data_IF_914654219227
#
_entry.id   IF_914654219227
#
_cell.length_a   1.000
_cell.length_b   1.000
_cell.length_c   1.000
_cell.angle_alpha   90.00
_cell.angle_beta   90.00
_cell.angle_gamma   90.00
#
_symmetry.space_group_name_H-M   'P 1'
#
loop_
_entity.id
_entity.type
_entity.pdbx_description
1 polymer ?
#
# COMPACT_ATOMS: atom_id res chain seq x y z
N UNK A 1 -17.56 37.37 15.05
CA UNK A 1 -16.93 36.66 14.40
C UNK A 1 -15.79 35.16 14.39
N UNK A 2 -16.53 34.15 14.50
CA UNK A 2 -15.64 33.36 14.74
C UNK A 2 -14.45 33.20 13.26
N UNK A 3 -13.43 33.16 12.92
CA UNK A 3 -12.44 33.25 12.16
C UNK A 3 -12.21 31.17 11.96
N UNK A 4 -13.03 30.74 11.13
CA UNK A 4 -11.85 29.34 11.04
C UNK A 4 -10.80 29.54 10.86
N UNK A 5 -10.25 28.57 11.64
CA UNK A 5 -8.50 28.55 11.29
C UNK A 5 -8.74 27.39 10.56
N UNK A 6 -7.92 27.72 9.37
CA UNK A 6 -8.11 26.71 8.43
C UNK A 6 -6.82 25.67 9.14
N UNK A 7 -7.37 24.88 9.55
CA UNK A 7 -6.89 23.60 10.10
C UNK A 7 -5.27 23.40 8.90
N UNK A 8 -4.06 24.01 9.65
CA UNK A 8 -2.88 23.91 8.40
C UNK A 8 -2.13 22.74 8.94
N UNK A 9 -2.04 21.68 8.02
CA UNK A 9 -1.29 20.61 8.01
C UNK A 9 0.02 20.52 8.13
N UNK A 10 0.23 19.64 9.55
CA UNK A 10 1.20 19.34 9.99
C UNK A 10 2.28 19.12 9.52
N UNK A 11 3.49 18.92 8.96
CA UNK A 11 4.62 18.36 8.57
C UNK A 11 5.86 17.73 9.47
N UNK A 12 5.47 16.54 9.65
CA UNK A 12 7.02 16.09 10.56
C UNK A 12 8.01 15.37 9.38
N UNK A 13 9.59 16.08 9.85
CA UNK A 13 10.36 15.46 9.43
C UNK A 13 10.99 14.05 10.28
N UNK A 14 11.47 14.58 11.73
CA UNK A 14 11.67 13.57 12.14
C UNK A 14 10.58 12.89 12.82
N UNK A 15 11.00 11.84 14.12
CA UNK A 15 10.11 10.75 14.58
C UNK A 15 10.10 11.74 16.22
N UNK A 16 10.95 12.29 16.92
CA UNK A 16 10.84 13.18 18.23
C UNK A 16 9.71 13.75 18.33
N UNK A 17 9.31 14.99 16.87
CA UNK A 17 8.39 15.81 16.78
C UNK A 17 7.12 15.34 16.31
N UNK A 18 7.11 14.31 15.76
CA UNK A 18 5.82 13.85 15.49
C UNK A 18 5.02 13.40 16.88
N UNK A 19 6.20 12.67 17.05
CA UNK A 19 5.72 11.44 18.67
C UNK A 19 5.21 13.07 20.21
N UNK A 20 5.75 13.67 20.27
CA UNK A 20 5.56 14.74 21.15
C UNK A 20 4.19 15.58 20.53
N UNK A 21 3.80 15.53 18.73
CA UNK A 21 2.83 16.55 18.72
C UNK A 21 1.56 15.10 18.92
N UNK A 22 1.50 14.08 18.94
CA UNK A 22 0.42 12.97 18.74
C UNK A 22 0.27 12.24 20.01
N UNK A 23 1.26 12.20 21.01
CA UNK A 23 1.33 11.55 21.63
C UNK A 23 0.12 11.65 23.27
N UNK A 24 -0.45 12.87 23.01
CA UNK A 24 -2.21 12.78 24.19
C UNK A 24 -2.93 12.70 23.43
N UNK A 25 -2.87 12.37 21.32
CA UNK A 25 -4.09 11.98 20.66
C UNK A 25 -4.50 10.62 20.81
N UNK A 26 -6.00 10.54 20.62
CA UNK A 26 -6.99 9.60 20.66
C UNK A 26 -6.69 9.43 19.27
N UNK A 27 -7.79 7.59 18.82
CA UNK A 27 -7.86 7.96 17.42
C UNK A 27 -7.34 8.21 16.15
N UNK A 28 -5.99 7.88 16.46
CA UNK A 28 -5.07 8.26 14.84
C UNK A 28 -5.85 7.02 14.17
N UNK A 29 -6.07 7.36 12.80
CA UNK A 29 -6.06 6.79 11.85
C UNK A 29 -4.91 7.05 10.53
N UNK A 30 -4.23 5.92 10.45
CA UNK A 30 -2.85 6.14 9.42
C UNK A 30 -3.30 5.44 8.21
N UNK A 31 -2.93 6.07 7.41
CA UNK A 31 -2.32 5.74 6.19
C UNK A 31 -0.91 5.70 5.77
N UNK A 32 -0.59 4.63 5.84
CA UNK A 32 1.29 4.52 5.04
C UNK A 32 1.30 4.91 3.45
N UNK A 33 1.85 5.35 2.68
CA UNK A 33 2.15 5.67 1.38
C UNK A 33 3.89 5.77 0.74
N UNK A 34 3.81 5.23 0.31
CA UNK A 34 5.50 5.53 -0.55
C UNK A 34 5.76 6.82 -1.52
N UNK A 35 4.63 7.79 -1.51
CA UNK A 35 4.58 8.68 -2.28
C UNK A 35 3.59 8.49 -3.36
N UNK A 36 4.15 9.63 -4.95
CA UNK A 36 3.24 9.04 -5.91
C UNK A 36 1.62 9.16 -5.41
N UNK A 37 1.27 10.15 -5.17
CA UNK A 37 -0.38 9.87 -4.51
C UNK A 37 -1.25 9.93 -5.83
N UNK A 38 -2.16 8.87 -5.95
CA UNK A 38 -3.05 9.12 -7.01
C UNK A 38 -4.48 8.33 -6.24
N UNK A 39 -5.43 8.44 -7.00
CA UNK A 39 -6.63 8.34 -6.92
C UNK A 39 -6.92 7.06 -5.21
N UNK A 40 -6.34 5.98 -5.80
CA UNK A 40 -6.38 4.69 -5.00
C UNK A 40 -5.96 5.11 -3.46
N UNK A 41 -4.91 6.39 -3.34
CA UNK A 41 -4.50 6.61 -2.13
C UNK A 41 -5.51 7.52 -1.46
N UNK A 42 -5.52 8.61 -2.29
CA UNK A 42 -7.13 9.59 -2.23
C UNK A 42 -8.34 8.31 -1.46
N UNK A 43 -8.52 7.18 -1.90
CA UNK A 43 -9.67 6.90 -1.19
C UNK A 43 -9.34 5.99 0.21
N UNK A 44 -8.34 5.85 0.08
CA UNK A 44 -7.53 5.32 1.47
C UNK A 44 -7.93 6.11 2.81
N UNK A 45 -7.02 7.86 2.29
CA UNK A 45 -7.47 8.52 3.03
C UNK A 45 -8.84 9.54 3.40
N UNK A 46 -9.97 9.38 2.23
CA UNK A 46 -11.25 9.60 2.11
C UNK A 46 -12.10 8.77 3.62
N UNK A 47 -11.87 7.27 3.60
CA UNK A 47 -12.60 6.47 4.28
C UNK A 47 -11.52 6.43 5.41
N UNK A 48 -10.14 7.02 5.73
CA UNK A 48 -9.74 7.55 7.30
C UNK A 48 -10.59 8.60 8.23
N UNK A 49 -10.71 9.78 6.65
CA UNK A 49 -11.51 10.75 7.40
C UNK A 49 -12.87 10.48 7.98
N UNK A 50 -13.58 9.44 7.35
CA UNK A 50 -14.72 8.95 7.81
C UNK A 50 -14.53 8.51 9.29
N UNK A 51 -13.54 7.91 9.35
CA UNK A 51 -13.55 7.39 10.72
C UNK A 51 -12.98 7.71 12.16
N UNK A 52 -11.94 9.27 11.58
CA UNK A 52 -11.23 9.84 12.51
C UNK A 52 -10.80 11.33 12.08
N UNK A 53 -11.15 12.46 12.87
CA UNK A 53 -10.69 13.58 12.66
C UNK A 53 -9.20 13.65 12.62
N UNK A 54 -8.51 12.60 12.97
CA UNK A 54 -7.01 12.55 13.05
C UNK A 54 -5.97 11.36 12.04
N UNK A 55 -6.22 11.95 11.23
CA UNK A 55 -5.43 11.04 9.69
C UNK A 55 -3.95 12.10 9.70
N UNK A 56 -3.13 10.70 10.29
CA UNK A 56 -1.47 10.58 9.47
C UNK A 56 -1.63 9.89 8.21
N UNK A 57 -0.85 10.38 7.22
CA UNK A 57 -0.48 10.06 6.40
C UNK A 57 1.37 9.98 6.34
N UNK A 58 2.01 8.80 6.07
CA UNK A 58 3.58 9.03 5.69
C UNK A 58 3.29 8.79 4.65
N UNK A 59 4.82 9.70 3.62
CA UNK A 59 5.68 9.14 2.63
C UNK A 59 6.68 8.94 3.33
N UNK A 60 6.89 7.66 2.82
CA UNK A 60 8.31 6.97 2.70
C UNK A 60 8.21 5.89 1.75
N UNK A 61 9.69 6.01 0.46
CA UNK A 61 9.77 5.03 0.22
C UNK A 61 10.45 4.07 0.73
N UNK A 62 10.15 3.09 1.57
CA UNK A 62 11.66 1.74 2.10
C UNK A 62 12.36 1.14 1.07
N UNK A 63 13.65 1.92 1.59
CA UNK A 63 14.81 0.39 0.51
C UNK A 63 14.58 -0.79 0.75
N UNK A 64 14.34 -1.49 2.11
CA UNK A 64 13.80 -2.63 2.09
C UNK A 64 13.16 -3.59 2.43
N UNK A 65 12.03 -3.13 1.20
CA UNK A 65 11.11 -3.85 0.15
C UNK A 65 11.36 -4.05 -1.33
N UNK A 66 12.69 -3.33 -1.34
CA UNK A 66 12.92 -3.62 -3.02
C UNK A 66 13.98 -4.78 -3.11
N UNK A 67 13.57 -5.21 -4.02
CA UNK A 67 14.53 -6.57 -4.89
C UNK A 67 15.50 -5.82 -5.81
N UNK A 68 15.39 -4.77 -6.27
CA UNK A 68 16.14 -4.12 -7.28
C UNK A 68 16.28 -2.70 -7.00
N UNK A 69 18.09 -2.37 -6.95
CA UNK A 69 18.18 -1.04 -6.68
C UNK A 69 17.68 -0.43 -8.14
N UNK A 70 17.58 -0.43 -9.22
CA UNK A 70 17.09 0.07 -10.52
C UNK A 70 14.99 0.44 -9.85
N UNK A 71 14.46 -0.74 -9.51
CA UNK A 71 13.19 -0.47 -9.44
C UNK A 71 13.28 0.87 -7.97
N UNK A 72 14.21 1.05 -6.76
CA UNK A 72 14.35 1.39 -6.13
C UNK A 72 14.61 3.13 -6.34
N UNK A 73 15.74 3.35 -7.13
CA UNK A 73 15.89 4.47 -7.60
C UNK A 73 15.20 5.11 -9.18
N UNK A 74 14.64 4.22 -9.51
CA UNK A 74 13.51 4.44 -10.54
C UNK A 74 12.08 4.90 -10.15
N UNK A 75 11.43 4.71 -8.75
CA UNK A 75 10.34 4.68 -8.03
C UNK A 75 9.96 6.02 -8.17
N UNK A 76 8.83 6.86 -8.30
CA UNK A 76 8.47 7.49 -8.87
C UNK A 76 8.25 8.51 -7.70
N UNK A 77 8.63 9.72 -7.56
CA UNK A 77 8.90 10.50 -6.23
C UNK A 77 8.62 11.91 -7.03
N UNK A 78 7.83 12.27 -5.99
CA UNK A 78 7.43 14.24 -5.86
C UNK A 78 6.79 14.60 -4.87
N UNK A 79 7.37 14.76 -3.56
CA UNK A 79 7.28 15.32 -2.44
C UNK A 79 6.72 16.60 -2.62
N UNK A 80 6.64 17.22 -3.19
CA UNK A 80 6.04 18.73 -3.48
C UNK A 80 4.82 18.70 -4.23
N UNK A 81 4.51 17.90 -5.06
CA UNK A 81 3.34 17.66 -5.67
C UNK A 81 2.21 16.85 -4.67
N UNK A 82 2.74 15.73 -4.02
CA UNK A 82 2.33 14.80 -2.83
C UNK A 82 1.69 16.19 -1.65
N UNK A 83 2.82 16.63 -1.04
CA UNK A 83 2.40 17.67 -0.13
C UNK A 83 1.27 18.70 -0.67
N UNK A 84 1.06 18.93 -1.91
CA UNK A 84 0.29 20.23 -2.13
C UNK A 84 -1.11 19.36 -2.49
N UNK A 85 -1.21 18.15 -2.95
CA UNK A 85 -2.56 17.60 -2.68
C UNK A 85 -3.07 16.84 -1.47
N UNK A 86 -1.40 16.61 -0.39
CA UNK A 86 -2.31 16.64 1.33
C UNK A 86 -3.28 17.25 1.48
N UNK A 87 -2.45 18.91 1.40
CA UNK A 87 -2.98 20.11 1.52
C UNK A 87 -4.08 20.35 1.26
N UNK A 88 -4.68 20.28 -0.23
CA UNK A 88 -5.61 20.63 -1.14
C UNK A 88 -6.94 19.82 -0.16
N UNK A 89 -6.66 18.35 -0.13
CA UNK A 89 -7.71 17.30 0.73
C UNK A 89 -7.85 17.59 2.09
N UNK A 90 -7.08 18.29 2.91
CA UNK A 90 -6.94 19.01 4.73
C UNK A 90 -6.72 17.98 5.47
N UNK A 91 -5.68 17.03 5.37
CA UNK A 91 -4.68 16.24 5.74
C UNK A 91 -4.14 17.11 6.68
N UNK A 92 -4.34 16.72 8.01
CA UNK A 92 -3.81 17.32 9.83
C UNK A 92 -2.65 16.76 9.76
N UNK A 93 -2.23 15.72 9.70
CA UNK A 93 -0.83 15.19 9.69
C UNK A 93 0.17 14.64 8.55
N UNK A 94 1.29 14.91 8.34
CA UNK A 94 1.78 14.63 7.13
C UNK A 94 3.46 14.04 7.92
N UNK A 95 4.00 12.79 7.84
CA UNK A 95 4.95 12.36 8.56
C UNK A 95 5.96 11.81 7.30
N UNK A 96 7.08 12.75 6.93
CA UNK A 96 7.94 12.36 5.88
C UNK A 96 9.50 11.96 7.00
N UNK A 97 9.74 10.59 7.10
CA UNK A 97 10.42 10.14 7.62
C UNK A 97 11.95 10.07 7.02
N UNK A 98 12.72 9.93 7.68
CA UNK A 98 14.45 9.74 7.13
C UNK A 98 14.62 8.12 7.68
N UNK A 99 15.35 7.21 6.53
CA UNK A 99 15.95 5.68 7.08
C UNK A 99 16.04 5.47 8.44
N UNK A 100 16.99 6.68 9.13
CA UNK A 100 17.28 6.73 10.37
C UNK A 100 16.36 7.22 11.57
N UNK A 101 15.11 7.74 11.24
CA UNK A 101 14.17 7.86 11.97
C UNK A 101 12.65 6.41 12.21
N UNK A 102 13.49 5.72 10.94
CA UNK A 102 12.65 4.13 11.03
C UNK A 102 13.37 3.16 11.67
N UNK A 103 14.78 3.25 11.42
CA UNK A 103 15.43 2.11 11.30
C UNK A 103 16.68 2.03 13.13
N UNK A 104 16.59 3.24 13.56
CA UNK A 104 17.55 3.51 14.38
C UNK A 104 17.21 2.69 15.69
N UNK A 105 16.03 2.45 15.74
CA UNK A 105 15.31 1.77 17.16
C UNK A 105 15.25 0.19 16.75
N UNK A 106 14.89 -0.89 18.12
CA UNK A 106 14.93 -2.07 18.01
C UNK A 106 13.34 -2.19 18.10
N UNK A 107 12.51 -2.56 17.40
CA UNK A 107 10.94 -2.46 17.34
C UNK A 107 10.44 -3.36 18.96
N UNK A 108 9.47 -2.84 19.03
CA UNK A 108 8.84 -3.48 20.26
C UNK A 108 8.48 -5.22 19.95
N UNK A 109 7.64 -5.52 18.98
CA UNK A 109 7.83 -6.68 18.50
C UNK A 109 8.16 -7.29 17.43
N UNK A 110 8.76 -8.71 17.29
CA UNK A 110 9.04 -9.32 16.15
C UNK A 110 8.64 -9.25 14.94
N UNK A 111 9.47 -9.45 14.56
CA UNK A 111 8.59 -9.00 12.66
C UNK A 111 8.12 -10.43 12.28
N UNK A 112 6.88 -11.11 12.22
CA UNK A 112 6.12 -12.31 12.25
C UNK A 112 5.71 -12.34 10.76
N UNK A 113 6.07 -13.78 10.15
CA UNK A 113 5.63 -13.82 8.69
C UNK A 113 5.46 -15.38 8.79
N UNK A 114 5.04 -16.12 7.87
CA UNK A 114 4.19 -17.58 8.05
C UNK A 114 5.02 -18.00 6.52
N UNK A 115 4.98 -19.14 6.29
CA UNK A 115 5.18 -19.42 4.61
C UNK A 115 4.52 -18.80 3.82
N UNK A 116 3.61 -18.54 3.83
CA UNK A 116 2.97 -17.64 2.83
C UNK A 116 3.54 -16.71 2.00
N UNK A 117 4.64 -15.87 2.97
CA UNK A 117 5.20 -15.06 2.70
C UNK A 117 6.45 -15.55 1.39
N UNK A 118 6.76 -16.66 1.64
CA UNK A 118 7.36 -16.95 0.34
C UNK A 118 6.74 -17.71 -0.94
N UNK A 119 5.23 -17.68 -1.28
CA UNK A 119 4.25 -18.11 -2.00
C UNK A 119 4.26 -17.03 -2.96
N UNK A 120 3.67 -17.29 -3.98
CA UNK A 120 2.84 -16.00 -4.80
C UNK A 120 3.74 -15.19 -5.09
N UNK A 121 3.89 -13.66 -4.99
CA UNK A 121 4.57 -12.34 -5.04
C UNK A 121 6.20 -12.65 -4.23
N UNK A 122 5.78 -13.49 -2.94
CA UNK A 122 7.18 -13.90 -2.10
C UNK A 122 8.03 -14.57 -3.00
N UNK A 123 7.61 -15.92 -3.50
CA UNK A 123 8.64 -16.33 -4.36
C UNK A 123 9.69 -15.56 -5.56
N UNK A 124 9.02 -14.67 -5.95
CA UNK A 124 9.34 -13.74 -7.30
C UNK A 124 9.97 -12.55 -6.56
N UNK A 125 10.14 -12.52 -5.10
CA UNK A 125 10.42 -11.11 -4.45
C UNK A 125 11.21 -11.56 -3.13
N UNK A 126 12.33 -12.23 -3.17
CA UNK A 126 12.92 -12.83 -1.88
C UNK A 126 13.03 -11.45 -1.24
N UNK A 127 12.44 -11.74 0.35
CA UNK A 127 12.63 -10.41 1.16
C UNK A 127 11.72 -9.28 1.69
N UNK A 128 11.06 -9.16 0.55
CA UNK A 128 9.86 -8.09 0.01
C UNK A 128 9.05 -7.97 1.16
N UNK A 129 8.10 -8.92 1.75
CA UNK A 129 7.39 -8.88 2.77
C UNK A 129 8.16 -8.72 3.93
N UNK A 130 9.14 -9.20 4.33
CA UNK A 130 9.67 -8.66 5.84
C UNK A 130 10.26 -7.65 5.58
N UNK A 131 10.53 -6.77 4.56
CA UNK A 131 11.04 -5.25 4.39
C UNK A 131 9.33 -4.47 4.74
N UNK A 132 8.30 -4.96 4.02
CA UNK A 132 6.93 -4.24 3.92
C UNK A 132 6.51 -4.17 5.46
N UNK A 133 6.62 -6.01 5.74
CA UNK A 133 5.73 -5.97 7.64
C UNK A 133 6.99 -5.32 8.66
N UNK A 134 8.36 -5.46 8.25
CA UNK A 134 8.76 -4.68 9.47
C UNK A 134 8.84 -2.88 9.61
N UNK A 135 8.71 -1.99 7.85
CA UNK A 135 8.25 -0.60 8.24
C UNK A 135 7.23 -0.73 8.91
N UNK A 136 5.89 -1.16 8.50
CA UNK A 136 4.63 -1.26 9.24
C UNK A 136 4.87 -1.34 11.01
N UNK A 137 5.54 -1.95 10.90
CA UNK A 137 5.49 -2.45 12.94
C UNK A 137 6.36 -1.50 13.12
N UNK A 138 7.51 -1.38 12.57
CA UNK A 138 8.24 0.27 13.05
C UNK A 138 7.20 1.72 13.60
N UNK A 139 6.60 1.81 11.77
CA UNK A 139 5.30 2.91 12.11
C UNK A 139 4.16 2.61 12.94
N UNK A 140 3.89 1.50 13.63
CA UNK A 140 2.92 0.99 14.60
C UNK A 140 3.44 1.38 16.05
N UNK A 141 4.77 1.31 16.08
CA UNK A 141 5.41 1.80 17.37
C UNK A 141 5.55 3.25 17.88
N UNK A 142 6.39 3.68 16.77
CA UNK A 142 6.23 5.54 16.62
C UNK A 142 5.03 6.05 16.80
N UNK A 143 4.14 5.59 16.21
CA UNK A 143 3.22 6.41 15.98
C UNK A 143 1.63 5.83 16.92
N UNK A 144 1.77 4.52 17.21
CA UNK A 144 0.57 3.86 17.98
C UNK A 144 -0.91 4.12 17.41
N UNK A 145 -0.92 3.63 16.52
CA UNK A 145 -2.42 4.44 15.54
C UNK A 145 -3.70 3.14 15.94
N UNK A 146 -4.84 3.74 16.26
CA UNK A 146 -5.70 2.99 16.11
C UNK A 146 -6.01 2.03 15.01
N UNK A 147 -6.10 2.66 13.99
CA UNK A 147 -6.39 1.91 12.96
C UNK A 147 -5.42 2.11 11.42
N UNK A 148 -5.18 1.36 10.64
CA UNK A 148 -3.92 1.10 9.72
C UNK A 148 -5.20 1.01 8.52
N UNK A 149 -5.12 2.04 7.14
CA UNK A 149 -5.96 2.04 6.48
C UNK A 149 -5.27 1.21 5.04
N UNK A 150 -4.87 0.31 4.39
CA UNK A 150 -4.54 -0.40 3.37
C UNK A 150 -5.13 -1.10 2.54
N UNK A 151 -5.04 -0.54 1.18
CA UNK A 151 -5.46 -1.23 0.16
C UNK A 151 -5.62 -3.09 -0.17
N UNK A 152 -6.78 -3.21 -0.62
CA UNK A 152 -7.09 -4.61 -0.96
C UNK A 152 -5.97 -5.18 -2.28
N UNK A 153 -5.78 -4.36 -3.33
CA UNK A 153 -4.91 -4.83 -4.55
C UNK A 153 -3.72 -5.35 -4.04
N UNK A 154 -2.80 -5.22 -2.99
CA UNK A 154 -1.32 -5.55 -2.63
C UNK A 154 -2.56 -6.71 -1.75
N UNK A 155 -3.12 -7.95 -2.05
CA UNK A 155 -3.66 -8.92 -1.17
C UNK A 155 -2.70 -9.57 -0.05
N UNK A 156 -1.92 -10.02 -0.46
CA UNK A 156 -0.62 -10.63 0.18
C UNK A 156 -0.21 -9.78 1.00
N UNK A 157 0.20 -8.86 0.94
CA UNK A 157 0.62 -7.74 1.69
C UNK A 157 0.27 -7.70 2.70
N UNK A 158 -1.35 -7.32 2.66
CA UNK A 158 -2.40 -7.09 3.26
C UNK A 158 -2.55 -8.02 4.50
N UNK A 159 -2.91 -9.72 3.43
CA UNK A 159 -3.04 -10.45 4.39
C UNK A 159 -1.74 -11.01 5.93
N UNK A 160 -0.39 -10.67 5.67
CA UNK A 160 0.71 -10.90 6.36
C UNK A 160 0.73 -9.75 7.23
N UNK A 161 0.28 -8.46 6.86
CA UNK A 161 0.29 -7.32 8.13
C UNK A 161 -0.75 -8.12 8.83
N UNK A 162 -1.87 -8.81 8.62
CA UNK A 162 -3.15 -8.89 9.49
C UNK A 162 -2.66 -10.10 10.68
N UNK A 163 -1.87 -10.85 9.94
CA UNK A 163 -1.36 -11.94 10.38
C UNK A 163 -0.61 -11.35 11.46
N UNK A 164 0.57 -10.84 11.58
CA UNK A 164 1.24 -10.02 12.36
C UNK A 164 0.63 -9.62 13.21
N UNK A 165 0.21 -8.47 13.18
CA UNK A 165 -0.89 -7.83 13.90
C UNK A 165 -1.35 -8.93 15.23
N UNK A 166 -2.05 -9.81 14.25
CA UNK A 166 -2.78 -10.86 15.15
C UNK A 166 -1.83 -11.92 16.36
N UNK A 167 -0.64 -12.03 15.69
CA UNK A 167 0.49 -13.24 16.34
C UNK A 167 1.04 -12.28 17.59
N UNK A 168 1.34 -11.04 17.26
CA UNK A 168 1.95 -10.31 18.31
C UNK A 168 0.78 -9.62 19.23
N UNK A 169 -0.50 -9.96 19.22
CA UNK A 169 -1.80 -9.42 20.29
C UNK A 169 -1.66 -7.47 20.06
N UNK A 170 -0.99 -7.26 18.75
CA UNK A 170 -1.40 -5.53 18.74
C UNK A 170 -2.30 -5.21 18.69
N UNK A 171 -2.83 -4.00 19.39
CA UNK A 171 -4.52 -3.46 19.27
C UNK A 171 -4.50 -2.75 17.91
N UNK A 172 -3.92 -2.80 16.98
CA UNK A 172 -3.97 -2.12 15.81
C UNK A 172 -4.92 -2.39 14.93
N UNK A 173 -6.02 -2.00 14.78
CA UNK A 173 -7.15 -2.67 13.38
C UNK A 173 -6.56 -2.25 12.34
N UNK A 174 -6.33 -2.81 11.31
CA UNK A 174 -6.44 -3.18 9.82
C UNK A 174 -7.41 -2.70 8.71
N UNK A 175 -7.83 -1.41 8.61
CA UNK A 175 -8.92 -1.25 7.52
C UNK A 175 -8.99 -1.64 6.05
N UNK A 176 -9.07 -2.78 5.28
CA UNK A 176 -9.47 -3.12 4.24
C UNK A 176 -9.88 -1.96 3.39
N UNK A 177 -9.37 -1.49 2.38
CA UNK A 177 -10.16 -0.80 1.48
C UNK A 177 -10.22 -1.00 -0.11
N UNK A 178 -11.22 -1.20 -0.56
CA UNK A 178 -11.28 -1.69 -2.42
C UNK A 178 -10.48 -1.47 -3.17
N UNK A 179 -9.96 -2.51 -3.88
CA UNK A 179 -9.01 -1.61 -5.21
C UNK A 179 -9.85 -0.88 -6.08
N UNK A 180 -9.11 0.26 -5.85
CA UNK A 180 -9.54 1.68 -7.10
C UNK A 180 -9.15 1.74 -8.54
N UNK A 181 -9.89 1.60 -9.63
CA UNK A 181 -9.17 1.49 -11.29
C UNK A 181 -9.54 2.38 -11.50
N UNK A 182 -9.00 2.89 -13.20
CA UNK A 182 -9.38 3.37 -13.98
C UNK A 182 -10.68 3.30 -14.91
N UNK A 183 -11.12 3.95 -15.29
CA UNK A 183 -12.53 3.63 -16.25
C UNK A 183 -12.15 2.07 -17.13
N UNK A 184 -10.97 1.55 -17.95
CA UNK A 184 -10.98 0.84 -18.58
C UNK A 184 -10.39 -0.85 -17.33
N UNK A 185 -10.62 -0.36 -16.01
CA UNK A 185 -10.03 -1.68 -15.13
C UNK A 185 -9.25 -1.49 -14.58
N UNK A 186 -7.54 -0.96 -15.20
CA UNK A 186 -6.76 -0.85 -14.31
C UNK A 186 -6.99 -0.79 -13.29
N UNK A 187 -5.66 -1.42 -12.18
CA UNK A 187 -6.00 -1.11 -10.86
C UNK A 187 -4.99 0.05 -10.79
N UNK A 188 -5.06 0.99 -9.97
CA UNK A 188 -4.18 2.60 -9.60
C UNK A 188 -2.89 1.77 -8.98
N UNK A 189 -1.74 2.50 -9.87
CA UNK A 189 -0.63 2.50 -8.85
C UNK A 189 0.22 3.25 -9.27
N UNK A 190 1.53 3.69 -8.53
CA UNK A 190 1.91 4.74 -8.93
C UNK A 190 3.23 4.19 -10.04
N UNK A 191 2.86 2.94 -10.16
CA UNK A 191 3.87 2.41 -11.63
C UNK A 191 2.86 2.86 -13.08
N UNK A 192 1.69 3.02 -12.82
CA UNK A 192 0.50 3.09 -14.04
C UNK A 192 1.55 4.30 -15.05
N UNK A 193 2.25 5.31 -14.23
CA UNK A 193 3.10 6.49 -15.27
C UNK A 193 3.88 5.84 -16.30
N UNK A 194 4.35 4.63 -16.10
CA UNK A 194 5.51 3.57 -16.81
C UNK A 194 4.67 3.55 -17.99
N UNK A 195 3.38 3.20 -18.17
CA UNK A 195 2.74 2.22 -19.20
C UNK A 195 2.95 3.16 -20.46
N UNK A 196 2.93 2.74 -21.17
CA UNK A 196 2.05 3.28 -22.68
C UNK A 196 1.20 3.50 -22.85
N UNK A 197 0.46 3.98 -24.08
CA UNK A 197 -1.29 4.32 -24.51
C UNK A 197 -1.48 2.85 -24.46
N UNK A 198 -0.51 1.74 -25.35
CA UNK A 198 -0.53 0.44 -26.25
C UNK A 198 -0.41 -0.63 -24.44
N UNK A 199 0.39 -0.57 -23.84
CA UNK A 199 0.18 -1.28 -22.31
C UNK A 199 -0.61 -0.95 -21.65
N UNK A 200 -1.24 0.02 -21.13
CA UNK A 200 -2.30 0.08 -20.92
C UNK A 200 -3.58 -0.16 -21.39
N UNK A 201 -3.56 -0.16 -22.87
CA UNK A 201 -4.97 -1.51 -23.65
C UNK A 201 -4.90 -2.57 -23.46
N UNK A 202 -3.26 -2.82 -23.78
CA UNK A 202 -3.26 -4.61 -23.33
C UNK A 202 -3.40 -5.14 -21.66
N UNK A 203 -3.41 -3.94 -20.59
CA UNK A 203 -3.53 -4.23 -19.26
C UNK A 203 -5.10 -4.20 -18.74
N UNK A 204 -5.54 -3.53 -19.62
CA UNK A 204 -6.96 -3.45 -19.44
C UNK A 204 -8.06 -4.88 -20.06
N UNK A 205 -7.89 -5.37 -20.96
CA UNK A 205 -7.94 -6.25 -21.80
C UNK A 205 -7.65 -7.49 -21.27
N UNK A 206 -6.27 -7.61 -20.23
CA UNK A 206 -5.92 -9.02 -19.65
C UNK A 206 -7.36 -8.97 -18.47
N UNK A 207 -7.29 -7.45 -17.62
CA UNK A 207 -8.41 -7.69 -16.62
C UNK A 207 -9.36 -8.30 -16.43
N UNK A 208 -10.34 -7.75 -18.12
CA UNK A 208 -11.67 -8.02 -18.33
C UNK A 208 -11.72 -9.43 -18.61
N UNK A 209 -10.75 -9.75 -19.20
CA UNK A 209 -10.68 -11.07 -19.36
C UNK A 209 -10.71 -12.15 -18.40
N UNK A 210 -9.83 -11.66 -17.12
CA UNK A 210 -9.60 -12.66 -15.96
C UNK A 210 -11.16 -12.43 -14.96
N UNK A 211 -11.75 -11.28 -14.85
CA UNK A 211 -12.37 -10.72 -14.35
C UNK A 211 -13.72 -11.82 -14.85
N UNK A 212 -13.76 -11.61 -16.68
CA UNK A 212 -15.02 -12.91 -16.95
C UNK A 212 -14.95 -14.18 -16.67
N UNK A 213 -13.38 -15.04 -16.26
CA UNK A 213 -13.16 -16.25 -16.29
C UNK A 213 -13.43 -16.56 -14.74
N UNK A 214 -13.76 -15.38 -13.40
CA UNK A 214 -13.97 -15.80 -12.60
C UNK A 214 -15.34 -15.41 -12.17
N UNK A 215 -15.95 -15.07 -13.23
CA UNK A 215 -17.55 -15.17 -13.07
C UNK A 215 -17.93 -16.29 -13.44
N UNK A 216 -17.65 -17.28 -14.77
CA UNK A 216 -17.75 -18.17 -15.32
C UNK A 216 -16.77 -19.55 -14.49
N UNK A 217 -16.07 -19.46 -13.48
CA UNK A 217 -15.66 -20.65 -12.99
C UNK A 217 -16.33 -21.77 -12.63
N UNK A 218 -16.20 -22.75 -13.37
CA UNK A 218 -17.49 -24.29 -13.38
C UNK A 218 -16.36 -24.87 -12.67
N UNK A 219 -16.36 -25.98 -11.85
CA UNK A 219 -15.70 -27.23 -11.06
C UNK A 219 -14.72 -28.00 -12.53
N UNK A 220 -13.99 -28.38 -12.14
CA UNK A 220 -13.35 -28.99 -13.46
C UNK A 220 -11.50 -28.72 -13.15
N UNK A 221 -10.72 -29.33 -14.06
CA UNK A 221 -9.58 -29.46 -14.02
C UNK A 221 -8.80 -28.14 -13.93
N UNK A 222 -8.73 -27.88 -13.10
CA UNK A 222 -7.53 -26.42 -12.67
C UNK A 222 -6.57 -26.41 -13.28
N UNK A 223 -5.88 -27.46 -13.32
CA UNK A 223 -4.67 -26.96 -14.20
C UNK A 223 -4.67 -26.52 -15.40
N UNK A 224 -5.17 -27.93 -15.96
CA UNK A 224 -5.71 -27.39 -17.43
C UNK A 224 -6.36 -26.09 -18.09
N UNK A 225 -7.19 -25.64 -17.33
CA UNK A 225 -7.85 -24.06 -16.99
C UNK A 225 -6.61 -23.33 -16.88
N UNK A 226 -5.72 -23.47 -16.17
CA UNK A 226 -4.93 -22.19 -15.75
C UNK A 226 -3.88 -22.51 -16.83
N UNK A 227 -3.46 -23.39 -17.23
CA UNK A 227 -2.54 -23.15 -18.96
C UNK A 227 -3.39 -22.45 -20.20
N UNK A 228 -4.83 -22.91 -20.35
CA UNK A 228 -5.76 -21.55 -21.14
C UNK A 228 -5.26 -20.87 -20.89
N UNK A 229 -5.83 -20.19 -19.65
CA UNK A 229 -5.59 -18.65 -19.13
C UNK A 229 -4.58 -18.05 -19.27
N UNK A 230 -3.05 -18.93 -18.86
CA UNK A 230 -2.02 -18.52 -19.53
C UNK A 230 -1.66 -17.71 -20.61
N UNK A 231 -2.03 -18.97 -21.33
CA UNK A 231 -1.76 -19.17 -23.15
C UNK A 231 -2.47 -17.52 -23.64
N UNK A 232 -3.64 -17.55 -23.17
CA UNK A 232 -4.70 -16.13 -23.62
C UNK A 232 -3.92 -14.61 -23.20
N UNK A 233 -3.37 -14.82 -21.77
CA UNK A 233 -3.13 -13.33 -21.36
C UNK A 233 -1.73 -13.39 -22.12
N UNK A 234 -0.55 -14.06 -22.49
CA UNK A 234 0.70 -13.82 -23.04
C UNK A 234 0.26 -13.56 -24.50
N UNK A 235 -1.12 -13.98 -25.48
CA UNK A 235 -1.43 -13.26 -26.72
C UNK A 235 -2.44 -12.07 -26.48
N UNK A 236 -2.64 -11.70 -25.41
CA UNK A 236 -3.45 -10.30 -25.01
C UNK A 236 -2.16 -9.48 -25.08
N UNK A 237 -0.98 -9.35 -24.80
CA UNK A 237 0.69 -8.80 -24.82
C UNK A 237 0.84 -8.86 -23.56
N UNK A 238 0.70 -10.26 -22.29
CA UNK A 238 2.04 -10.06 -21.16
C UNK A 238 3.29 -10.52 -21.90
N UNK A 239 4.11 -10.41 -21.45
CA UNK A 239 5.62 -10.54 -21.61
C UNK A 239 6.25 -11.41 -20.64
N UNK A 240 5.22 -11.76 -19.37
CA UNK A 240 5.88 -12.18 -18.18
C UNK A 240 4.78 -12.24 -17.46
N UNK A 241 4.34 -14.15 -17.06
CA UNK A 241 3.53 -14.19 -15.74
C UNK A 241 4.57 -14.79 -14.88
N UNK A 242 4.18 -14.37 -13.65
CA UNK A 242 5.35 -14.72 -12.12
C UNK A 242 4.40 -16.19 -11.82
N UNK A 243 2.68 -15.29 -11.59
CA UNK A 243 2.09 -17.11 -11.43
C UNK A 243 0.51 -16.77 -11.84
N UNK A 244 0.05 -17.92 -11.88
CA UNK A 244 -1.72 -17.58 -11.83
C UNK A 244 -2.19 -18.52 -10.70
N UNK A 245 -3.10 -17.87 -9.82
CA UNK A 245 -3.99 -18.72 -8.82
C UNK A 245 -5.46 -18.36 -9.04
N UNK A 246 -6.22 -19.79 -9.08
CA UNK A 246 -7.83 -19.42 -9.01
C UNK A 246 -8.09 -19.93 -7.58
#
# INVERSE_FOLDING_TARGET
TFKSQLLQMKIFKDKKNLINEISSIKNIAFVPTMGSIHKGHLSLIKKAKKESKNVLVSIYVNPKQFNSNSDFKNYPRDTNKDVAILRKIKIKYLYLPSDSDIYSFRPMFPVYLDNFAKTLCGKFRPGHFKGVVNVVNRFIDIIKPQKIFLGSKDFQQLSLIKLHIAKNKIQTKIISCPTIRTRNGIALSSRNIKLSRNQNQKAAKIFYYLKNIKKNLISGNLSILKLKIIKKIILLGAEKIDYLEL
#
